data_IF_013290700379
#
_entry.id   IF_013290700379
#
_cell.length_a   1.000
_cell.length_b   1.000
_cell.length_c   1.000
_cell.angle_alpha   90.00
_cell.angle_beta   90.00
_cell.angle_gamma   90.00
#
_symmetry.space_group_name_H-M   'P 1'
#
loop_
_entity.id
_entity.type
_entity.pdbx_description
1 polymer ?
#
# COMPACT_ATOMS: atom_id res chain seq x y z
N UNK A 1 -17.75 3.63 -5.81
CA UNK A 1 -18.76 3.14 -5.00
C UNK A 1 -17.91 2.45 -3.84
N UNK A 2 -17.86 3.26 -2.86
CA UNK A 2 -16.96 2.42 -1.84
C UNK A 2 -18.12 1.71 -0.88
N UNK A 3 -18.29 0.42 -0.62
CA UNK A 3 -19.15 0.13 0.46
C UNK A 3 -18.55 -0.09 1.42
N UNK A 4 -20.00 0.03 2.70
CA UNK A 4 -19.42 0.02 4.16
C UNK A 4 -18.51 -2.06 4.34
N UNK A 5 -18.22 -2.27 5.39
CA UNK A 5 -17.41 -3.85 5.89
C UNK A 5 -18.76 -4.25 5.83
N UNK A 6 -19.87 -3.53 6.34
CA UNK A 6 -21.18 -4.60 6.83
C UNK A 6 -22.32 -4.71 5.00
N UNK A 7 -22.07 -3.80 4.54
CA UNK A 7 -22.69 -4.24 3.06
C UNK A 7 -21.86 -5.26 2.62
N UNK A 8 -20.49 -5.05 2.19
CA UNK A 8 -19.82 -6.04 1.81
C UNK A 8 -19.92 -7.57 2.30
N UNK A 9 -20.19 -7.34 3.83
CA UNK A 9 -19.97 -8.73 4.29
C UNK A 9 -21.39 -9.55 4.12
N UNK A 10 -22.60 -8.86 3.92
CA UNK A 10 -23.87 -8.77 3.03
C UNK A 10 -24.25 -9.36 2.12
N UNK A 11 -23.62 -9.00 1.41
CA UNK A 11 -23.47 -9.22 -0.40
C UNK A 11 -22.56 -10.04 -0.40
N UNK A 12 -21.63 -10.18 0.13
CA UNK A 12 -20.25 -11.51 -0.10
C UNK A 12 -20.95 -12.90 0.60
N UNK A 13 -21.66 -12.85 1.82
CA UNK A 13 -22.69 -14.09 2.25
C UNK A 13 -23.76 -14.29 1.32
N UNK A 14 -24.60 -13.25 0.98
CA UNK A 14 -25.60 -13.80 0.06
C UNK A 14 -25.25 -13.80 -1.44
N UNK A 15 -24.56 -13.51 -2.05
CA UNK A 15 -23.91 -14.39 -3.32
C UNK A 15 -23.23 -15.46 -3.22
N UNK A 16 -22.52 -15.60 -2.30
CA UNK A 16 -21.53 -16.89 -2.11
C UNK A 16 -22.26 -18.03 -1.96
N UNK A 17 -23.88 -17.66 -1.22
CA UNK A 17 -24.19 -19.04 -0.91
C UNK A 17 -25.35 -19.49 -2.24
N UNK A 18 -24.87 -18.63 -3.19
CA UNK A 18 -25.42 -18.83 -4.80
C UNK A 18 -24.24 -19.39 -5.56
N UNK A 19 -23.04 -19.91 -4.86
CA UNK A 19 -22.49 -20.03 -6.14
C UNK A 19 -22.61 -21.24 -6.71
N UNK A 20 -21.72 -21.12 -8.05
CA UNK A 20 -22.51 -22.26 -9.35
C UNK A 20 -23.98 -22.18 -9.72
N UNK A 21 -25.03 -21.43 -8.73
CA UNK A 21 -26.56 -21.17 -9.16
C UNK A 21 -26.76 -20.15 -10.69
N UNK A 22 -27.55 -20.60 -11.46
CA UNK A 22 -27.96 -19.97 -12.22
C UNK A 22 -28.28 -18.52 -11.64
N UNK A 23 -28.21 -17.16 -12.18
CA UNK A 23 -28.41 -15.85 -11.45
C UNK A 23 -29.00 -15.03 -12.74
N UNK A 24 -29.88 -14.23 -12.72
CA UNK A 24 -30.55 -13.64 -13.46
C UNK A 24 -30.50 -12.45 -12.37
N UNK A 25 -30.94 -10.87 -13.12
CA UNK A 25 -30.99 -9.95 -12.30
C UNK A 25 -32.07 -9.66 -11.59
N UNK A 26 -33.34 -9.94 -11.19
CA UNK A 26 -34.20 -10.44 -10.04
C UNK A 26 -33.96 -11.11 -9.04
N UNK A 27 -32.72 -12.16 -9.49
CA UNK A 27 -32.29 -12.64 -8.52
C UNK A 27 -31.79 -12.13 -7.21
N UNK A 28 -31.43 -10.77 -7.36
CA UNK A 28 -30.43 -9.48 -6.71
C UNK A 28 -31.49 -8.85 -6.14
N UNK A 29 -33.00 -8.81 -6.37
CA UNK A 29 -33.48 -7.39 -5.94
C UNK A 29 -33.35 -7.33 -4.48
N UNK A 30 -33.00 -8.16 -3.49
CA UNK A 30 -32.66 -8.44 -2.08
C UNK A 30 -31.80 -7.18 -2.12
N UNK A 31 -30.84 -6.84 -2.64
CA UNK A 31 -29.50 -5.82 -3.24
C UNK A 31 -29.99 -4.09 -2.83
N UNK A 32 -31.20 -4.22 -3.16
CA UNK A 32 -32.04 -2.72 -2.92
C UNK A 32 -31.42 -2.28 -1.79
N UNK A 33 -31.80 -3.56 -0.32
CA UNK A 33 -31.89 -2.82 0.97
C UNK A 33 -30.62 -2.68 1.15
N UNK A 34 -29.46 -3.24 0.49
CA UNK A 34 -27.74 -2.52 0.66
C UNK A 34 -27.75 -1.42 0.00
N UNK A 35 -28.08 -1.33 -1.01
CA UNK A 35 -27.55 -0.69 -2.29
C UNK A 35 -28.44 0.73 -2.65
N UNK A 36 -29.40 0.57 -2.68
CA UNK A 36 -30.79 1.64 -2.57
C UNK A 36 -31.29 0.97 -3.71
N UNK A 37 -32.53 1.97 -4.19
CA UNK A 37 -33.60 1.22 -4.93
C UNK A 37 -32.59 1.42 -7.20
N UNK A 38 -32.61 0.06 -7.25
CA UNK A 38 -32.29 -0.63 -8.49
C UNK A 38 -30.85 -0.61 -8.55
N UNK A 39 -29.90 -1.10 -6.66
CA UNK A 39 -29.00 -1.53 -6.74
C UNK A 39 -28.79 -2.73 -7.36
N UNK A 40 -29.96 -3.46 -7.59
CA UNK A 40 -29.74 -5.04 -8.21
C UNK A 40 -29.80 -5.48 -9.58
N UNK A 41 -29.85 -3.96 -10.43
CA UNK A 41 -29.31 -3.92 -11.72
C UNK A 41 -27.89 -3.55 -12.17
N UNK A 42 -27.57 -2.80 -11.34
CA UNK A 42 -26.29 -2.16 -11.25
C UNK A 42 -25.40 -3.75 -10.54
N UNK A 43 -25.77 -4.15 -9.24
CA UNK A 43 -25.15 -5.47 -9.03
C UNK A 43 -24.86 -6.43 -10.33
N UNK A 44 -26.18 -7.14 -10.70
CA UNK A 44 -26.13 -7.69 -11.48
C UNK A 44 -24.83 -7.33 -12.81
N UNK A 45 -25.25 -6.08 -13.84
CA UNK A 45 -24.28 -5.23 -14.70
C UNK A 45 -22.80 -5.72 -13.70
N UNK A 46 -22.19 -5.52 -12.64
CA UNK A 46 -21.22 -5.58 -12.27
C UNK A 46 -20.77 -6.55 -12.40
N UNK A 47 -21.57 -7.85 -11.94
CA UNK A 47 -20.77 -8.88 -11.23
C UNK A 47 -20.81 -9.66 -13.07
N UNK A 48 -21.27 -9.21 -14.04
CA UNK A 48 -21.24 -9.57 -14.94
C UNK A 48 -19.90 -9.23 -16.15
N UNK A 49 -19.38 -7.50 -15.70
CA UNK A 49 -18.54 -7.22 -15.94
C UNK A 49 -17.17 -7.23 -15.36
N UNK A 50 -17.01 -7.96 -14.39
CA UNK A 50 -15.85 -8.27 -13.13
C UNK A 50 -15.86 -9.59 -13.52
N UNK A 51 -16.61 -10.58 -14.39
CA UNK A 51 -15.95 -11.83 -14.74
C UNK A 51 -16.83 -12.57 -13.53
N UNK A 52 -17.70 -11.99 -12.75
CA UNK A 52 -18.29 -13.12 -11.83
C UNK A 52 -19.37 -13.83 -12.25
N UNK A 53 -19.74 -13.78 -13.65
CA UNK A 53 -20.80 -14.95 -14.17
C UNK A 53 -20.63 -15.38 -15.43
N UNK A 54 -19.96 -16.82 -15.14
CA UNK A 54 -19.44 -17.52 -16.45
C UNK A 54 -21.06 -18.47 -16.73
N UNK A 55 -21.32 -18.20 -18.13
CA UNK A 55 -22.28 -19.02 -18.47
C UNK A 55 -23.89 -18.61 -17.56
N UNK A 56 -24.22 -17.60 -17.00
CA UNK A 56 -25.27 -16.95 -16.56
C UNK A 56 -24.84 -17.69 -14.91
N UNK A 57 -24.19 -18.08 -14.20
CA UNK A 57 -23.57 -18.69 -12.97
C UNK A 57 -22.41 -18.01 -12.37
N UNK A 58 -22.91 -18.00 -10.76
CA UNK A 58 -21.76 -17.72 -10.05
C UNK A 58 -20.73 -17.98 -9.82
N UNK A 59 -19.17 -18.01 -10.26
CA UNK A 59 -18.11 -18.18 -10.17
C UNK A 59 -16.98 -17.86 -8.88
N UNK A 60 -16.68 -18.95 -8.54
CA UNK A 60 -16.18 -18.46 -6.81
C UNK A 60 -14.69 -17.25 -6.98
N UNK A 61 -13.78 -17.86 -8.52
CA UNK A 61 -12.91 -17.10 -8.51
C UNK A 61 -13.19 -15.30 -9.18
N UNK A 62 -14.37 -15.30 -9.90
CA UNK A 62 -14.41 -14.00 -10.04
C UNK A 62 -15.02 -13.28 -8.95
N UNK A 63 -16.23 -13.52 -8.04
CA UNK A 63 -16.92 -13.22 -7.31
C UNK A 63 -15.93 -12.94 -6.05
N UNK A 64 -14.87 -13.74 -5.85
CA UNK A 64 -13.69 -13.28 -4.68
C UNK A 64 -13.44 -11.90 -5.09
N UNK A 65 -12.72 -11.82 -6.74
CA UNK A 65 -12.10 -10.44 -7.34
C UNK A 65 -13.15 -9.40 -7.16
N UNK A 66 -14.17 -9.22 -7.30
CA UNK A 66 -14.95 -8.38 -7.35
C UNK A 66 -15.40 -7.90 -5.68
N UNK A 67 -15.61 -8.63 -5.23
CA UNK A 67 -15.77 -8.31 -3.49
C UNK A 67 -14.64 -8.17 -3.02
N UNK A 68 -13.17 -8.50 -3.33
CA UNK A 68 -12.10 -7.80 -2.93
C UNK A 68 -11.73 -6.68 -3.27
N UNK A 69 -12.27 -6.13 -4.60
CA UNK A 69 -11.99 -4.90 -5.28
C UNK A 69 -12.92 -3.79 -4.51
N UNK A 70 -13.78 -3.91 -3.74
CA UNK A 70 -14.73 -3.23 -2.92
C UNK A 70 -14.23 -3.57 -1.51
N UNK A 71 -13.21 -4.56 -0.51
CA UNK A 71 -13.22 -4.58 0.36
C UNK A 71 -11.94 -4.27 0.36
N UNK A 72 -11.61 -2.93 0.02
CA UNK A 72 -10.66 -2.00 0.30
C UNK A 72 -10.84 -1.47 2.09
N UNK A 73 -10.14 -2.01 2.71
CA UNK A 73 -10.09 -2.11 4.19
C UNK A 73 -9.35 -1.14 4.43
N UNK A 74 -9.49 0.07 5.19
CA UNK A 74 -8.16 0.76 5.73
C UNK A 74 -8.52 0.40 7.30
N UNK A 75 -7.38 -0.23 7.49
CA UNK A 75 -7.33 -0.42 9.28
C UNK A 75 -6.22 0.73 9.79
N UNK A 76 -6.28 0.88 10.86
CA UNK A 76 -5.84 1.72 11.71
C UNK A 76 -4.55 0.67 12.46
N UNK A 77 -3.58 1.83 12.40
CA UNK A 77 -2.11 1.23 12.93
C UNK A 77 -1.26 1.74 13.91
N UNK A 78 -0.77 1.48 14.53
CA UNK A 78 -0.79 2.25 15.77
C UNK A 78 1.38 2.01 16.12
N UNK A 79 1.96 2.76 16.33
CA UNK A 79 3.30 2.62 17.14
C UNK A 79 2.51 3.21 18.61
N UNK A 80 2.84 2.15 19.73
CA UNK A 80 2.71 2.59 21.59
C UNK A 80 4.14 2.18 22.23
N UNK A 81 4.40 2.51 23.21
CA UNK A 81 5.00 2.76 23.83
C UNK A 81 5.44 0.87 25.03
N UNK A 82 6.42 0.54 24.74
CA UNK A 82 6.51 -0.50 25.35
C UNK A 82 4.95 -1.52 24.75
N UNK A 83 5.15 -1.83 23.57
CA UNK A 83 4.11 -2.60 22.61
C UNK A 83 4.74 -3.03 21.27
N UNK A 84 4.14 -4.23 20.77
CA UNK A 84 4.51 -4.45 19.51
C UNK A 84 3.67 -3.09 18.70
N UNK A 85 4.40 -2.71 17.43
CA UNK A 85 4.14 -1.76 16.48
C UNK A 85 2.92 -2.78 16.04
N UNK A 86 2.10 -2.05 15.21
CA UNK A 86 0.96 -2.92 14.17
C UNK A 86 1.27 -1.93 13.06
N UNK A 87 2.20 -0.46 13.53
CA UNK A 87 2.22 -0.01 12.13
C UNK A 87 3.59 -0.44 11.65
N UNK A 88 4.92 -0.68 12.54
CA UNK A 88 6.12 -1.22 11.99
C UNK A 88 5.67 -2.83 10.89
N UNK A 89 4.67 -3.85 12.04
CA UNK A 89 4.45 -4.75 11.13
C UNK A 89 3.74 -4.23 9.59
N UNK A 90 2.73 -3.33 9.78
CA UNK A 90 2.48 -3.82 8.35
C UNK A 90 3.69 -2.95 7.16
N UNK A 91 4.60 -1.93 7.92
CA UNK A 91 5.66 -1.58 6.49
C UNK A 91 6.35 -2.82 6.75
N UNK A 92 7.04 -3.76 7.10
CA UNK A 92 7.42 -4.97 6.89
C UNK A 92 7.04 -5.84 6.09
N UNK A 93 5.64 -6.05 6.58
CA UNK A 93 4.87 -6.41 5.53
C UNK A 93 4.72 -6.18 4.14
N UNK A 94 4.73 -4.78 3.84
CA UNK A 94 4.84 -4.17 2.70
C UNK A 94 6.10 -4.08 2.06
N UNK A 95 7.36 -4.32 3.03
CA UNK A 95 8.27 -4.77 2.21
C UNK A 95 8.74 -6.29 1.92
N UNK A 96 8.14 -6.78 2.47
CA UNK A 96 7.86 -8.70 2.28
C UNK A 96 6.98 -8.75 1.04
N UNK A 97 5.70 -8.34 1.15
CA UNK A 97 5.21 -8.24 -0.49
C UNK A 97 5.65 -7.93 -1.40
N UNK A 98 6.37 -6.80 -1.53
CA UNK A 98 6.83 -5.92 -2.87
C UNK A 98 7.73 -7.54 -3.88
N UNK A 99 6.75 -7.29 -5.16
CA UNK A 99 7.48 -8.07 -6.01
C UNK A 99 8.18 -6.81 -6.84
N UNK A 100 7.40 -5.95 -7.46
CA UNK A 100 7.88 -5.26 -8.55
C UNK A 100 8.44 -3.86 -8.07
N UNK A 101 7.37 -2.86 -7.38
CA UNK A 101 8.03 -1.50 -6.91
C UNK A 101 7.83 -1.82 -5.21
N UNK A 102 8.65 -1.26 -4.62
CA UNK A 102 8.42 -0.70 -3.36
C UNK A 102 8.97 0.69 -3.27
N UNK A 103 7.78 1.86 -2.92
CA UNK A 103 8.05 3.13 -2.18
C UNK A 103 8.49 2.97 -0.41
N UNK A 104 9.33 4.08 0.13
CA UNK A 104 9.66 4.25 0.80
C UNK A 104 9.60 6.35 0.72
N UNK A 105 8.88 6.70 1.79
CA UNK A 105 8.31 8.64 1.84
C UNK A 105 8.78 8.45 3.19
N UNK A 106 9.95 9.51 3.64
CA UNK A 106 9.63 10.08 5.20
C UNK A 106 10.69 10.83 5.03
N UNK A 107 9.97 12.04 5.43
CA UNK A 107 11.24 13.22 5.58
C UNK A 107 12.44 12.67 6.65
N UNK A 108 12.55 12.05 7.48
CA UNK A 108 13.60 11.62 8.66
C UNK A 108 13.77 9.72 8.23
N UNK A 109 15.00 9.63 8.39
CA UNK A 109 15.70 7.92 8.37
C UNK A 109 16.88 8.55 9.20
N UNK A 110 16.69 7.53 10.02
CA UNK A 110 18.20 7.09 10.95
C UNK A 110 18.88 5.55 10.96
N UNK A 111 19.60 5.23 10.99
CA UNK A 111 20.44 4.08 11.41
C UNK A 111 19.65 2.78 11.76
N UNK A 112 19.44 3.12 13.19
CA UNK A 112 18.74 2.45 13.59
C UNK A 112 17.19 1.60 13.42
N UNK A 113 16.19 2.99 12.71
CA UNK A 113 14.83 2.74 12.14
C UNK A 113 15.02 2.00 10.89
N UNK A 114 16.21 2.35 9.98
CA UNK A 114 16.64 1.39 8.80
C UNK A 114 16.53 0.13 9.25
N UNK A 115 17.41 -0.14 10.51
CA UNK A 115 17.89 -1.47 10.40
C UNK A 115 16.75 -2.55 10.94
N UNK A 116 15.65 -1.74 11.58
CA UNK A 116 14.71 -2.65 11.80
C UNK A 116 13.85 -3.25 10.49
N UNK A 117 14.06 -2.45 9.72
CA UNK A 117 13.58 -2.87 8.41
C UNK A 117 14.37 -3.35 7.70
N UNK A 118 16.02 -3.04 7.34
CA UNK A 118 16.99 -3.63 6.21
C UNK A 118 17.11 -5.00 6.14
N UNK A 119 16.88 -5.91 7.14
CA UNK A 119 17.04 -7.42 6.30
C UNK A 119 15.97 -7.89 5.49
N UNK A 120 14.68 -6.82 5.50
CA UNK A 120 13.71 -7.60 4.33
C UNK A 120 13.69 -6.10 3.04
N UNK A 121 14.20 -5.32 3.16
CA UNK A 121 14.71 -4.83 2.64
C UNK A 121 15.71 -4.97 1.54
N UNK A 122 16.68 -5.55 2.19
CA UNK A 122 17.81 -6.65 1.40
C UNK A 122 16.96 -7.84 0.54
N UNK A 123 16.37 -8.03 1.37
CA UNK A 123 15.55 -9.50 0.99
C UNK A 123 14.63 -8.84 -0.75
N UNK A 124 14.04 -8.10 0.05
CA UNK A 124 13.52 -7.34 -1.09
C UNK A 124 14.32 -6.95 -2.51
N UNK A 125 14.98 -6.32 -2.55
CA UNK A 125 16.79 -6.62 -3.25
C UNK A 125 17.37 -7.83 -3.98
N UNK A 126 17.18 -8.50 -3.30
CA UNK A 126 17.49 -10.07 -4.04
C UNK A 126 16.46 -10.50 -4.75
N UNK A 127 15.43 -10.38 -4.49
CA UNK A 127 14.10 -11.24 -5.23
C UNK A 127 13.87 -10.16 -6.73
N UNK A 128 14.55 -9.31 -6.93
CA UNK A 128 14.78 -8.44 -8.06
C UNK A 128 13.65 -6.99 -7.80
N UNK A 129 13.66 -6.72 -6.49
CA UNK A 129 11.90 -5.52 -6.61
C UNK A 129 13.14 -4.20 -6.53
N UNK A 130 12.46 -3.41 -7.45
CA UNK A 130 12.81 -1.88 -7.40
C UNK A 130 12.84 -1.31 -6.06
N UNK A 131 13.61 -0.41 -5.56
CA UNK A 131 12.98 0.43 -4.44
C UNK A 131 13.21 1.92 -5.22
N UNK A 132 12.37 2.34 -4.64
CA UNK A 132 12.22 4.09 -4.19
C UNK A 132 12.16 4.83 -3.07
N UNK A 133 13.30 5.61 -2.90
CA UNK A 133 13.11 6.04 -1.51
C UNK A 133 12.98 7.67 -1.68
N UNK A 134 12.37 8.43 -0.88
CA UNK A 134 12.07 9.94 -1.08
C UNK A 134 12.46 10.19 0.21
N UNK A 135 13.10 11.20 0.37
CA UNK A 135 13.60 11.69 2.11
C UNK A 135 14.70 13.09 1.86
N UNK A 136 15.06 13.68 3.43
CA UNK A 136 15.72 15.04 3.52
C UNK A 136 16.79 14.79 3.43
N UNK A 137 17.59 15.71 3.13
CA UNK A 137 19.06 15.75 3.20
C UNK A 137 20.07 14.61 2.94
N UNK A 138 19.94 13.71 1.72
CA UNK A 138 20.45 12.96 1.25
C UNK A 138 21.52 12.81 0.70
N UNK A 139 21.60 14.32 0.47
CA UNK A 139 22.77 14.61 -0.94
C UNK A 139 24.27 14.84 0.12
N UNK A 140 23.91 14.95 1.62
CA UNK A 140 25.08 15.61 2.23
C UNK A 140 25.94 14.71 3.05
N UNK A 141 27.11 14.45 2.72
CA UNK A 141 27.97 13.28 3.15
C UNK A 141 27.94 13.06 4.55
N UNK A 142 27.56 12.46 4.86
CA UNK A 142 28.03 11.74 6.39
C UNK A 142 26.55 12.39 7.17
N UNK A 143 25.33 12.82 6.35
CA UNK A 143 23.85 13.19 6.93
C UNK A 143 23.20 11.80 7.74
N UNK A 144 22.73 12.06 8.31
CA UNK A 144 21.89 10.88 9.56
C UNK A 144 21.18 9.89 8.33
N UNK A 145 20.61 10.57 7.26
CA UNK A 145 20.40 9.84 5.93
C UNK A 145 21.10 8.68 5.27
N UNK A 146 22.14 9.73 4.42
CA UNK A 146 22.85 9.38 4.03
C UNK A 146 23.95 8.05 4.74
N UNK A 147 23.83 8.10 6.27
CA UNK A 147 24.06 6.91 6.91
C UNK A 147 23.28 5.72 6.77
N UNK A 148 22.44 6.10 7.46
CA UNK A 148 21.09 5.24 7.31
C UNK A 148 20.75 4.18 6.01
N UNK A 149 21.42 4.94 4.72
CA UNK A 149 21.02 4.05 3.46
C UNK A 149 22.15 3.51 2.71
N UNK A 150 23.50 3.94 3.45
CA UNK A 150 24.28 3.53 3.25
C UNK A 150 24.59 1.60 2.89
N UNK A 151 23.88 0.95 3.91
CA UNK A 151 23.99 -0.54 3.61
C UNK A 151 23.65 -0.82 2.59
N UNK A 152 22.20 -0.20 2.48
CA UNK A 152 21.35 -0.72 1.39
C UNK A 152 21.51 -0.19 -0.21
N UNK A 153 22.19 0.90 -0.64
CA UNK A 153 23.19 1.29 -1.67
C UNK A 153 24.13 0.28 -1.84
N UNK A 154 25.05 -0.35 -0.83
CA UNK A 154 26.44 -0.96 -1.36
C UNK A 154 25.76 -2.39 -1.45
N UNK A 155 24.30 -2.75 -1.24
CA UNK A 155 24.15 -4.19 -1.49
C UNK A 155 23.27 -3.92 -2.88
N UNK A 156 22.70 -2.61 -2.95
CA UNK A 156 21.41 -2.39 -4.67
C UNK A 156 22.96 -2.66 -5.83
N UNK A 157 24.13 -2.61 -5.38
CA UNK A 157 25.21 -2.65 -6.61
C UNK A 157 25.85 -4.13 -6.83
N UNK A 158 25.20 -4.78 -6.24
CA UNK A 158 25.13 -6.39 -6.05
C UNK A 158 24.20 -7.32 -6.35
N UNK A 159 22.99 -6.90 -6.49
CA UNK A 159 21.79 -8.00 -6.86
C UNK A 159 21.25 -7.37 -7.77
N UNK A 160 20.20 -7.60 -7.98
CA UNK A 160 19.20 -7.70 -9.28
C UNK A 160 18.09 -6.33 -9.20
N UNK A 161 17.59 -6.48 -7.94
CA UNK A 161 17.18 -5.32 -7.58
C UNK A 161 17.66 -4.06 -7.84
N UNK A 162 16.70 -2.88 -8.35
CA UNK A 162 17.53 -1.41 -8.14
C UNK A 162 16.52 -0.35 -7.05
N UNK A 163 17.88 0.13 -6.61
CA UNK A 163 17.69 1.35 -5.80
C UNK A 163 17.82 2.92 -6.30
N UNK A 164 16.94 3.38 -6.24
CA UNK A 164 16.50 5.08 -6.27
C UNK A 164 16.69 5.72 -5.34
N UNK A 165 17.14 6.81 -4.98
CA UNK A 165 17.19 7.52 -4.22
C UNK A 165 17.21 8.86 -4.85
N UNK A 166 15.78 9.82 -4.15
CA UNK A 166 15.48 11.34 -4.26
C UNK A 166 15.75 11.69 -2.85
N UNK A 167 16.28 13.04 -2.78
CA UNK A 167 16.44 14.07 -1.95
C UNK A 167 15.62 15.01 -1.66
N UNK A 168 14.88 15.22 -0.95
CA UNK A 168 14.03 16.56 -1.11
C UNK A 168 14.76 17.77 -0.93
N UNK A 169 14.67 18.96 -1.83
CA UNK A 169 15.22 20.41 -1.28
C UNK A 169 14.55 20.99 -0.21
N UNK A 170 15.06 21.58 0.86
CA UNK A 170 14.34 22.05 1.97
C UNK A 170 13.71 23.53 1.88
N UNK A 171 14.35 24.32 1.04
CA UNK A 171 14.40 25.61 0.60
C UNK A 171 13.43 25.42 -0.43
N UNK A 172 12.71 24.29 -1.36
CA UNK A 172 11.78 24.37 -2.22
C UNK A 172 9.59 24.05 -1.34
N UNK A 173 10.37 23.33 -0.57
CA UNK A 173 9.05 22.65 0.25
C UNK A 173 9.56 21.78 0.88
N UNK A 174 8.78 21.73 2.50
CA UNK A 174 9.10 20.53 3.49
C UNK A 174 8.57 19.00 2.92
N UNK A 175 9.32 17.91 2.64
CA UNK A 175 8.89 16.83 2.51
C UNK A 175 8.12 16.40 3.52
N UNK A 176 6.88 16.11 4.01
CA UNK A 176 6.84 15.27 5.45
C UNK A 176 5.58 14.51 5.34
N UNK A 177 5.75 13.76 4.49
CA UNK A 177 4.64 12.67 3.76
C UNK A 177 5.58 11.24 4.70
N UNK A 178 4.69 10.22 5.20
CA UNK A 178 5.17 9.32 5.60
C UNK A 178 4.67 8.14 4.87
N UNK A 179 5.15 7.25 4.04
CA UNK A 179 4.16 6.41 3.47
C UNK A 179 5.11 5.52 2.23
N UNK A 180 4.66 4.14 2.54
CA UNK A 180 5.47 3.05 1.81
C UNK A 180 4.17 2.34 0.98
N UNK A 181 4.28 1.47 -0.12
CA UNK A 181 3.55 1.67 -1.02
C UNK A 181 4.27 0.21 -1.93
N UNK A 182 3.61 -0.75 -2.00
CA UNK A 182 3.69 -2.04 -2.23
C UNK A 182 3.22 -2.09 -3.93
N UNK A 183 4.05 -2.37 -5.00
CA UNK A 183 3.20 -2.83 -6.45
C UNK A 183 2.21 -1.88 -6.40
N UNK A 184 2.02 -0.74 -6.33
CA UNK A 184 0.74 0.35 -6.56
C UNK A 184 -0.33 -0.50 -5.86
N UNK A 185 -0.38 -1.83 -5.43
CA UNK A 185 -1.56 -2.61 -5.04
C UNK A 185 -2.17 -2.48 -3.58
N UNK A 186 -1.24 -2.27 -3.07
CA UNK A 186 -1.54 -1.28 -1.20
C UNK A 186 -0.32 -1.01 -0.61
N UNK A 187 -0.61 -0.17 0.71
CA UNK A 187 0.27 1.28 1.19
C UNK A 187 -0.05 1.34 2.58
N UNK A 188 0.65 2.13 3.07
CA UNK A 188 0.55 2.65 4.84
C UNK A 188 1.15 3.84 4.75
N UNK A 189 -0.01 4.77 5.11
CA UNK A 189 0.18 6.21 5.15
C UNK A 189 -0.21 6.83 6.99
N UNK A 190 1.11 7.14 7.64
CA UNK A 190 0.91 8.17 8.78
C UNK A 190 2.09 8.84 9.32
N UNK A 191 2.34 8.96 10.67
CA UNK A 191 2.80 9.76 10.90
C UNK A 191 4.12 9.64 11.44
N UNK A 192 4.30 8.14 11.75
CA UNK A 192 5.35 7.91 12.11
C UNK A 192 6.59 8.05 10.89
N UNK A 193 8.02 8.58 11.37
CA UNK A 193 9.21 8.55 10.72
C UNK A 193 10.29 7.13 10.77
N UNK A 194 10.98 6.73 9.54
CA UNK A 194 11.59 5.53 9.62
C UNK A 194 13.05 5.71 10.80
N UNK A 195 12.55 6.25 11.52
CA UNK A 195 13.45 6.41 13.20
C UNK A 195 13.28 5.19 14.37
N UNK A 196 13.78 4.84 14.95
CA UNK A 196 14.04 3.48 16.26
C UNK A 196 12.75 4.30 17.08
N UNK A 197 12.74 5.86 17.27
CA UNK A 197 11.62 6.04 17.88
C UNK A 197 9.81 6.08 17.60
N UNK A 198 9.99 6.34 15.86
CA UNK A 198 8.73 6.44 14.79
C UNK A 198 8.19 4.67 14.90
N UNK A 199 9.13 3.88 15.07
CA UNK A 199 8.33 2.62 14.31
C UNK A 199 8.49 1.63 15.92
N UNK A 200 9.33 2.04 16.80
CA UNK A 200 8.54 1.75 18.15
C UNK A 200 8.50 1.99 19.64
N UNK A 201 8.90 3.60 20.13
CA UNK A 201 8.48 4.14 20.83
C UNK A 201 7.32 5.49 21.17
N UNK A 202 7.03 5.97 19.68
CA UNK A 202 6.44 7.29 19.99
C UNK A 202 4.74 6.81 19.88
N UNK A 203 4.37 7.58 20.16
CA UNK A 203 2.66 7.37 20.23
C UNK A 203 2.28 7.56 18.48
N UNK A 204 2.27 7.08 17.24
CA UNK A 204 2.02 6.82 16.41
C UNK A 204 0.93 6.46 16.00
N UNK A 205 0.19 6.98 14.76
CA UNK A 205 -0.88 6.53 14.05
C UNK A 205 -0.68 6.17 12.44
N UNK A 206 -1.44 5.03 12.06
CA UNK A 206 -1.26 5.38 10.59
C UNK A 206 -2.75 4.36 9.91
N UNK A 207 -2.74 4.05 8.96
CA UNK A 207 -3.75 4.35 8.02
C UNK A 207 -2.92 2.68 6.61
N UNK A 208 -3.63 1.65 7.25
CA UNK A 208 -3.37 0.21 5.65
C UNK A 208 -4.41 1.18 4.79
N UNK A 209 -4.13 1.33 3.39
CA UNK A 209 -4.94 1.08 2.58
C UNK A 209 -4.55 0.86 0.81
N UNK A 210 -5.52 0.20 0.31
CA UNK A 210 -5.46 -0.80 -0.51
C UNK A 210 -5.03 -0.18 -2.27
N UNK A 211 -5.89 -0.89 -3.22
CA UNK A 211 -5.08 -0.60 -4.67
C UNK A 211 -5.47 1.03 -5.23
N UNK A 212 -6.99 1.16 -4.96
CA UNK A 212 -6.69 2.25 -5.74
C UNK A 212 -6.21 3.72 -5.14
N UNK A 213 -6.00 3.86 -3.86
CA UNK A 213 -4.67 4.56 -3.36
C UNK A 213 -3.57 4.06 -3.65
N UNK A 214 -3.28 3.13 -3.52
CA UNK A 214 -1.62 3.03 -3.99
C UNK A 214 -1.17 3.48 -5.18
N UNK A 215 -1.95 3.25 -6.21
CA UNK A 215 -2.06 3.79 -7.66
C UNK A 215 -2.34 5.23 -7.99
N UNK A 216 -3.05 5.45 -7.17
CA UNK A 216 -3.19 7.44 -6.80
C UNK A 216 -2.18 8.04 -6.59
N UNK A 217 -1.24 6.87 -5.43
CA UNK A 217 -0.12 7.71 -4.34
C UNK A 217 0.74 7.49 -5.20
N UNK A 218 0.97 6.26 -6.03
CA UNK A 218 2.27 6.30 -6.46
C UNK A 218 2.01 7.38 -8.22
N UNK A 219 1.20 7.67 -8.85
CA UNK A 219 1.25 8.43 -9.47
C UNK A 219 1.80 9.92 -9.11
N UNK A 220 1.03 10.40 -7.98
CA UNK A 220 1.43 11.60 -7.70
C UNK A 220 3.27 11.18 -7.20
N UNK A 221 4.01 10.32 -6.38
CA UNK A 221 5.48 10.35 -6.33
C UNK A 221 6.46 10.25 -7.60
N UNK A 222 5.50 9.87 -8.87
CA UNK A 222 6.27 9.23 -10.10
C UNK A 222 6.40 11.11 -10.79
N UNK A 223 4.87 11.11 -10.66
CA UNK A 223 5.26 13.18 -11.22
C UNK A 223 5.83 14.09 -10.38
N UNK A 224 6.36 13.95 -9.01
CA UNK A 224 6.93 14.77 -7.80
C UNK A 224 8.46 14.33 -8.45
N UNK A 225 8.97 12.95 -8.77
CA UNK A 225 10.19 12.56 -9.15
C UNK A 225 10.63 13.52 -10.45
N UNK A 226 9.77 13.93 -10.96
CA UNK A 226 10.10 14.70 -12.22
C UNK A 226 10.41 15.74 -12.16
N UNK A 227 9.90 16.70 -10.95
CA UNK A 227 10.14 18.03 -10.57
C UNK A 227 11.52 18.35 -10.04
N UNK A 228 12.00 19.90 -10.36
CA UNK A 228 13.27 20.22 -9.90
C UNK A 228 13.64 19.98 -8.12
N UNK A 229 12.42 19.51 -7.58
CA UNK A 229 12.74 19.92 -6.48
C UNK A 229 13.32 18.30 -5.51
N UNK A 230 13.27 17.37 -6.56
CA UNK A 230 13.60 15.88 -6.07
C UNK A 230 15.06 15.51 -7.24
N UNK A 231 16.02 15.73 -5.98
CA UNK A 231 17.58 15.61 -6.76
C UNK A 231 17.56 13.93 -6.39
N UNK A 232 17.59 12.87 -7.85
CA UNK A 232 18.57 11.86 -7.50
C UNK A 232 19.38 11.76 -7.34
N UNK A 233 19.99 10.71 -6.17
CA UNK A 233 21.56 10.45 -5.91
C UNK A 233 22.16 9.22 -5.94
N UNK A 234 20.84 8.29 -6.77
CA UNK A 234 21.17 6.48 -6.91
C UNK A 234 19.94 6.19 -7.50
#
# INVERSE_FOLDING_TARGET
MTWSSETLRLLGAALWSRLGQPVAANDLLWADSLLGEGGYLWLYDALQRHGALEGGRLQAQGLAAFLGGYADHSDLLWTLPNRESSYAAAILEAIASAEQHLWLVSPYLEQQGMAHLGDELLRALWRGTAISIITHDALEPGSPQARALARLQQEALRVQGTLAIYSAQMEKGLLHAKIVVADRRWGVLGSANLTDPGLRWNVEIGLRFGEQHARAVVAQLEALCRETWLVRIA
#
